data_IF_282294476251
#
_entry.id   IF_282294476251
#
_cell.length_a   1.000
_cell.length_b   1.000
_cell.length_c   1.000
_cell.angle_alpha   90.00
_cell.angle_beta   90.00
_cell.angle_gamma   90.00
#
_symmetry.space_group_name_H-M   'P 1'
#
loop_
_entity.id
_entity.type
_entity.pdbx_description
1 polymer ?
#
# COMPACT_ATOMS: atom_id res chain seq x y z
N UNK A 1 27.88 0.07 27.02
CA UNK A 1 27.90 -0.27 25.93
C UNK A 1 26.00 -0.22 25.82
N UNK A 2 25.39 0.18 26.13
CA UNK A 2 23.85 0.74 26.15
C UNK A 2 22.89 0.20 24.54
N UNK A 3 21.95 -1.14 24.42
CA UNK A 3 21.58 -1.57 23.30
C UNK A 3 20.55 -0.48 22.71
N UNK A 4 20.06 0.47 21.17
CA UNK A 4 19.38 1.05 21.38
C UNK A 4 17.78 0.66 20.66
N UNK A 5 17.68 -0.47 21.30
CA UNK A 5 16.27 -1.48 21.08
C UNK A 5 16.21 -1.36 19.83
N UNK A 6 14.72 -2.23 19.22
CA UNK A 6 14.77 -2.50 18.50
C UNK A 6 14.61 -1.82 17.38
N UNK A 7 14.69 -2.10 15.98
CA UNK A 7 14.93 -1.59 14.78
C UNK A 7 13.57 -1.47 14.63
N UNK A 8 12.64 0.02 14.41
CA UNK A 8 11.43 0.54 13.66
C UNK A 8 11.57 0.83 12.15
N UNK A 9 12.91 1.16 11.49
CA UNK A 9 12.92 1.36 9.97
C UNK A 9 14.11 0.71 9.91
N UNK A 10 13.71 0.78 8.56
CA UNK A 10 14.78 0.36 7.38
C UNK A 10 15.03 0.53 6.10
N UNK A 11 15.75 1.36 5.96
CA UNK A 11 15.58 2.20 3.95
C UNK A 11 14.53 2.97 3.92
N UNK A 12 14.06 3.62 5.76
CA UNK A 12 12.59 4.13 5.33
C UNK A 12 11.24 3.39 5.12
N UNK A 13 11.70 2.00 5.68
CA UNK A 13 10.14 1.02 4.96
C UNK A 13 10.27 0.16 6.65
N UNK A 14 9.30 0.72 7.41
CA UNK A 14 8.51 0.28 8.90
C UNK A 14 8.66 -0.90 9.03
N UNK A 15 9.50 -1.85 10.01
CA UNK A 15 9.08 -2.71 10.54
C UNK A 15 8.74 -2.84 11.93
N UNK A 16 7.82 -4.16 11.88
CA UNK A 16 6.58 -4.68 12.93
C UNK A 16 6.96 -5.86 13.42
N UNK A 17 7.53 -6.34 14.83
CA UNK A 17 7.93 -6.99 15.85
C UNK A 17 6.53 -7.87 16.03
N UNK A 18 6.83 -9.57 15.63
CA UNK A 18 5.54 -10.19 16.04
C UNK A 18 5.93 -10.69 17.23
N UNK A 19 4.44 -11.18 17.79
CA UNK A 19 4.66 -11.66 19.51
C UNK A 19 5.39 -12.82 19.33
N UNK A 20 5.74 -13.80 17.94
CA UNK A 20 6.34 -14.89 17.78
C UNK A 20 7.97 -15.06 17.61
N UNK A 21 8.49 -13.51 17.26
CA UNK A 21 9.66 -13.04 16.90
C UNK A 21 9.98 -12.85 15.76
N UNK A 22 8.96 -12.89 14.84
CA UNK A 22 9.00 -12.47 13.36
C UNK A 22 8.92 -11.11 13.27
N UNK A 23 9.57 -10.68 12.29
CA UNK A 23 10.21 -9.20 11.72
C UNK A 23 9.30 -9.34 10.69
N UNK A 24 7.87 -8.37 10.09
CA UNK A 24 7.38 -7.83 8.88
C UNK A 24 7.61 -6.64 8.44
N UNK A 25 7.83 -6.64 7.55
CA UNK A 25 8.04 -5.07 6.18
C UNK A 25 6.43 -4.47 6.19
N UNK A 26 6.37 -3.33 7.40
CA UNK A 26 5.29 -2.93 6.71
C UNK A 26 5.54 -1.77 6.18
N UNK A 27 4.32 -1.54 4.51
CA UNK A 27 4.21 -0.10 3.94
C UNK A 27 3.37 0.60 3.91
N UNK A 28 2.41 0.72 5.73
CA UNK A 28 1.80 1.97 5.78
C UNK A 28 1.96 3.14 6.10
N UNK A 29 3.51 3.15 6.05
CA UNK A 29 3.84 4.84 5.81
C UNK A 29 4.05 5.15 4.57
N UNK A 30 3.95 4.15 3.55
CA UNK A 30 4.39 4.24 2.33
C UNK A 30 2.87 4.72 1.42
N UNK A 31 1.94 4.11 2.13
CA UNK A 31 0.74 4.02 1.26
C UNK A 31 0.36 5.50 1.55
N UNK A 32 -0.03 5.79 3.01
CA UNK A 32 -0.44 7.66 3.47
C UNK A 32 0.23 8.25 2.95
N UNK A 33 1.72 8.21 2.48
CA UNK A 33 2.73 9.38 1.80
C UNK A 33 2.13 9.31 0.59
N UNK A 34 2.44 8.39 -0.31
CA UNK A 34 1.26 8.24 -1.59
C UNK A 34 -0.22 9.06 -1.78
N UNK A 35 -0.67 8.35 -0.85
CA UNK A 35 -2.18 9.09 -1.07
C UNK A 35 -2.19 10.63 -0.90
N UNK A 36 -1.83 10.72 0.57
CA UNK A 36 -1.42 12.32 0.85
C UNK A 36 -0.85 13.43 -0.84
N UNK A 37 0.08 12.56 -1.18
CA UNK A 37 0.63 13.50 -2.31
C UNK A 37 -0.54 13.36 -3.71
N UNK A 38 -1.27 12.80 -3.84
CA UNK A 38 -2.68 12.26 -4.97
C UNK A 38 -3.68 13.07 -4.05
N UNK A 39 -3.53 13.34 -3.03
CA UNK A 39 -4.84 13.76 -2.43
C UNK A 39 -6.03 12.84 -2.22
N UNK A 40 -5.75 11.84 -2.36
CA UNK A 40 -6.49 10.92 -1.85
C UNK A 40 -6.23 10.19 -0.61
N UNK A 41 -6.44 11.17 0.99
CA UNK A 41 -6.23 10.97 1.67
C UNK A 41 -6.96 10.68 2.52
N UNK A 42 -8.32 11.68 2.13
CA UNK A 42 -9.50 11.86 2.54
C UNK A 42 -10.82 10.96 1.57
N UNK A 43 -10.20 10.33 0.32
CA UNK A 43 -11.35 9.20 -0.37
C UNK A 43 -11.50 8.38 0.29
N UNK A 44 -13.36 8.36 -0.28
CA UNK A 44 -13.93 7.08 0.12
C UNK A 44 -13.69 5.92 0.01
N UNK A 45 -13.68 4.62 0.43
CA UNK A 45 -12.84 3.55 0.69
C UNK A 45 -13.85 2.70 -0.88
N UNK A 46 -13.65 2.22 -1.87
CA UNK A 46 -14.20 1.74 -2.95
C UNK A 46 -13.81 0.21 -2.61
N UNK A 47 -14.82 -0.80 -3.30
CA UNK A 47 -14.61 -2.49 -3.02
C UNK A 47 -14.08 -3.04 -4.08
N UNK A 48 -14.06 -1.96 -5.13
CA UNK A 48 -13.85 -2.60 -6.61
C UNK A 48 -12.48 -1.30 -7.39
N UNK A 49 -12.23 -1.37 -7.56
CA UNK A 49 -11.07 -0.27 -8.87
C UNK A 49 -11.96 -0.10 -9.77
N UNK A 50 -12.19 -0.54 -10.20
CA UNK A 50 -12.88 -0.52 -11.62
C UNK A 50 -14.75 -0.79 -11.26
N UNK A 51 -15.47 0.53 -11.87
CA UNK A 51 -16.92 0.76 -12.19
C UNK A 51 -17.40 -1.14 -12.60
N UNK A 52 -18.16 -1.16 -11.50
CA UNK A 52 -18.58 -3.15 -11.76
C UNK A 52 -19.47 -3.02 -12.80
N UNK A 53 -20.15 -2.19 -13.11
CA UNK A 53 -20.65 -1.81 -14.77
C UNK A 53 -19.88 -2.23 -16.03
N UNK A 54 -18.60 -1.71 -16.05
CA UNK A 54 -18.09 -1.47 -16.88
C UNK A 54 -18.00 -3.07 -17.59
N UNK A 55 -18.09 -3.16 -18.99
CA UNK A 55 -17.66 -4.63 -19.91
C UNK A 55 -16.18 -4.02 -20.41
N UNK A 56 -15.16 -5.11 -19.88
CA UNK A 56 -14.52 -4.77 -21.09
C UNK A 56 -14.44 -5.91 -22.47
N UNK A 57 -14.14 -5.06 -23.40
CA UNK A 57 -13.68 -5.32 -24.99
C UNK A 57 -12.77 -5.50 -25.27
N UNK A 58 -12.40 -6.81 -25.14
CA UNK A 58 -10.98 -7.16 -26.49
C UNK A 58 -10.64 -6.22 -26.75
N UNK A 59 -9.15 -5.51 -26.80
CA UNK A 59 -7.94 -4.88 -27.60
C UNK A 59 -8.15 -4.57 -29.13
N UNK A 60 -8.98 -5.70 -29.39
CA UNK A 60 -8.35 -6.06 -31.36
C UNK A 60 -9.84 -6.29 -31.48
N UNK A 61 -10.88 -6.17 -30.77
CA UNK A 61 -11.86 -5.38 -31.20
C UNK A 61 -12.41 -4.50 -32.26
N UNK A 62 -11.63 -3.47 -32.43
CA UNK A 62 -11.39 -2.18 -33.17
C UNK A 62 -10.81 -2.50 -33.78
N UNK A 63 -11.00 -2.65 -35.41
CA UNK A 63 -11.17 -1.96 -36.66
C UNK A 63 -11.30 -2.98 -37.87
N UNK A 64 -12.28 -2.91 -38.40
CA UNK A 64 -12.77 -3.11 -39.83
C UNK A 64 -14.48 -2.64 -40.12
#
# INVERSE_FOLDING_TARGET
MTDSGKCAFVLGIELVDGPDGSVTMCQRRYVDDILKRFGMDECKAVVSPVDISTRLIPSDAATK
#
